data_IF_259723778350
#
_entry.id   IF_259723778350
#
_cell.length_a   1.000
_cell.length_b   1.000
_cell.length_c   1.000
_cell.angle_alpha   90.00
_cell.angle_beta   90.00
_cell.angle_gamma   90.00
#
_symmetry.space_group_name_H-M   'P 1'
#
loop_
_entity.id
_entity.type
_entity.pdbx_description
1 polymer ?
#
# COMPACT_ATOMS: atom_id res chain seq x y z
N UNK A 1 -3.62 19.85 -0.45
CA UNK A 1 -4.45 18.90 -0.43
C UNK A 1 -4.53 18.11 -2.19
N UNK A 2 -5.10 17.17 -1.99
CA UNK A 2 -4.95 15.80 -3.25
C UNK A 2 -6.34 15.69 -3.12
N UNK A 3 -6.81 15.38 -4.06
CA UNK A 3 -8.51 15.06 -4.86
C UNK A 3 -8.81 13.50 -4.67
N UNK A 4 -9.38 12.67 -4.36
CA UNK A 4 -9.38 11.17 -4.36
C UNK A 4 -9.09 10.71 -5.27
N UNK A 5 -9.70 11.56 -6.93
CA UNK A 5 -9.50 10.78 -7.77
C UNK A 5 -7.82 10.86 -8.14
N UNK A 6 -6.57 11.36 -8.09
CA UNK A 6 -5.68 11.77 -8.23
C UNK A 6 -4.89 11.00 -7.48
N UNK A 7 -5.21 10.09 -6.52
CA UNK A 7 -4.70 9.23 -5.71
C UNK A 7 -3.88 7.80 -6.05
N UNK A 8 -4.16 7.78 -7.68
CA UNK A 8 -3.34 6.88 -8.21
C UNK A 8 -3.14 7.26 -9.48
N UNK A 9 -3.01 8.41 -9.39
CA UNK A 9 -1.82 9.28 -10.55
C UNK A 9 -0.41 9.36 -10.46
N UNK A 10 0.12 9.27 -8.80
CA UNK A 10 1.30 8.93 -8.66
C UNK A 10 2.38 9.97 -8.53
N UNK A 11 1.51 11.48 -8.41
CA UNK A 11 1.96 13.37 -8.18
C UNK A 11 2.50 13.06 -7.01
N UNK A 12 2.02 12.78 -5.94
CA UNK A 12 2.28 11.88 -4.79
C UNK A 12 3.37 11.18 -3.97
N UNK A 13 4.63 11.34 -3.06
CA UNK A 13 5.03 10.26 -2.52
C UNK A 13 4.16 9.65 -1.48
N UNK A 14 3.22 10.59 -0.49
CA UNK A 14 2.63 10.58 0.39
C UNK A 14 1.91 10.74 0.74
N UNK A 15 0.77 10.07 1.34
CA UNK A 15 -0.79 10.87 1.15
C UNK A 15 -1.39 10.00 2.77
N UNK A 16 -1.71 10.97 3.63
CA UNK A 16 -2.25 10.96 4.93
C UNK A 16 -3.37 11.40 4.67
N UNK A 17 -4.51 10.33 5.48
CA UNK A 17 -5.98 10.49 5.58
C UNK A 17 -6.41 9.79 7.10
N UNK A 18 -7.55 10.26 7.41
CA UNK A 18 -8.20 9.19 8.30
C UNK A 18 -8.25 7.90 8.04
N UNK A 19 -8.10 6.75 8.89
CA UNK A 19 -7.96 5.64 9.24
C UNK A 19 -9.34 5.27 8.67
N UNK A 20 -10.14 5.56 8.66
CA UNK A 20 -11.21 5.16 8.36
C UNK A 20 -11.46 4.82 6.59
N UNK A 21 -11.32 6.20 6.61
CA UNK A 21 -11.19 6.78 4.67
C UNK A 21 -10.33 6.01 3.92
N UNK A 22 -8.77 5.87 4.44
CA UNK A 22 -7.88 4.84 4.49
C UNK A 22 -8.24 3.97 3.82
N UNK A 23 -8.86 2.98 4.80
CA UNK A 23 -9.15 1.74 5.17
C UNK A 23 -10.24 1.56 3.79
N UNK A 24 -11.51 2.66 3.93
CA UNK A 24 -12.20 2.36 2.29
C UNK A 24 -11.63 2.71 1.19
N UNK A 25 -10.76 3.23 0.81
CA UNK A 25 -10.36 3.67 -0.46
C UNK A 25 -9.76 2.21 -0.96
N UNK A 26 -8.83 1.67 0.26
CA UNK A 26 -8.05 0.43 -0.12
C UNK A 26 -8.84 -0.95 -0.62
N UNK A 27 -9.84 -0.94 -0.03
CA UNK A 27 -10.97 -1.71 0.13
C UNK A 27 -11.66 -1.99 -1.37
N UNK A 28 -12.01 -0.55 -1.38
CA UNK A 28 -12.68 0.03 -2.76
C UNK A 28 -11.69 -0.29 -3.78
N UNK A 29 -10.52 0.33 -3.99
CA UNK A 29 -9.44 0.00 -4.65
C UNK A 29 -9.26 -1.81 -5.04
N UNK A 30 -9.10 -2.57 -4.18
CA UNK A 30 -8.67 -4.06 -4.53
C UNK A 30 -10.12 -4.51 -4.81
N UNK A 31 -11.46 -4.34 -4.54
CA UNK A 31 -12.35 -4.73 -5.45
C UNK A 31 -12.91 -4.22 -7.02
N UNK A 32 -12.46 -3.04 -6.96
CA UNK A 32 -12.81 -2.59 -8.27
C UNK A 32 -11.74 -3.21 -9.16
N UNK A 33 -10.45 -3.52 -8.71
CA UNK A 33 -9.70 -4.20 -9.57
C UNK A 33 -9.57 -4.93 -9.64
N UNK A 34 -10.15 -6.01 -8.56
CA UNK A 34 -10.51 -7.30 -8.66
C UNK A 34 -11.45 -7.78 -10.20
N UNK A 35 -12.62 -7.15 -9.91
CA UNK A 35 -13.56 -6.86 -10.67
C UNK A 35 -13.32 -7.06 -12.16
N UNK A 36 -12.86 -5.58 -12.52
CA UNK A 36 -12.42 -5.30 -13.54
C UNK A 36 -11.20 -6.22 -14.54
N UNK A 37 -10.49 -6.89 -13.57
CA UNK A 37 -9.70 -8.39 -14.12
C UNK A 37 -10.79 -8.98 -14.53
N UNK A 38 -11.85 -9.32 -13.48
CA UNK A 38 -12.43 -10.63 -13.68
C UNK A 38 -13.05 -10.28 -15.20
N UNK A 39 -13.93 -9.14 -14.83
CA UNK A 39 -14.34 -8.97 -16.74
C UNK A 39 -13.62 -8.64 -17.92
N UNK A 40 -12.28 -8.57 -17.89
CA UNK A 40 -11.33 -8.32 -19.15
C UNK A 40 -11.33 -10.18 -19.13
N UNK A 41 -10.95 -11.13 -18.11
CA UNK A 41 -10.88 -12.38 -18.44
C UNK A 41 -12.26 -12.90 -19.22
N UNK A 42 -13.47 -12.48 -18.90
CA UNK A 42 -14.55 -12.65 -19.55
C UNK A 42 -14.74 -12.43 -20.54
N UNK A 43 -14.10 -11.00 -21.21
CA UNK A 43 -14.43 -10.57 -22.44
C UNK A 43 -13.67 -11.66 -23.47
N UNK A 44 -12.13 -11.85 -22.96
CA UNK A 44 -11.10 -12.76 -23.67
C UNK A 44 -11.69 -14.34 -23.95
N UNK A 45 -12.71 -14.62 -22.54
CA UNK A 45 -13.05 -16.15 -22.62
C UNK A 45 -14.09 -16.52 -23.87
N UNK A 46 -15.01 -15.19 -24.29
CA UNK A 46 -16.30 -15.02 -25.30
C UNK A 46 -15.74 -15.87 -26.35
N UNK A 47 -14.68 -16.43 -27.19
CA UNK A 47 -14.75 -16.65 -28.51
C UNK A 47 -12.81 -17.39 -28.76
N UNK A 48 -13.29 -18.30 -29.49
CA UNK A 48 -11.53 -18.91 -29.99
C UNK A 48 -10.50 -17.71 -30.39
N UNK A 49 -11.37 -16.75 -31.09
CA UNK A 49 -10.64 -15.49 -31.33
C UNK A 49 -9.97 -14.77 -30.33
N UNK A 50 -10.87 -14.26 -28.91
CA UNK A 50 -10.45 -13.17 -28.25
C UNK A 50 -9.44 -14.58 -27.42
N UNK A 51 -9.34 -15.41 -27.30
CA UNK A 51 -8.69 -16.55 -26.28
C UNK A 51 -7.06 -16.41 -27.42
N UNK A 52 -7.39 -16.19 -28.51
CA UNK A 52 -5.56 -16.30 -28.79
C UNK A 52 -5.18 -14.61 -29.05
N UNK A 53 -6.25 -13.78 -28.88
CA UNK A 53 -5.76 -12.48 -28.74
C UNK A 53 -4.67 -12.37 -26.92
N UNK A 54 -5.44 -12.91 -25.91
CA UNK A 54 -5.33 -13.28 -24.60
C UNK A 54 -3.61 -13.49 -24.77
N UNK A 55 -3.29 -14.65 -25.56
CA UNK A 55 -1.98 -14.85 -25.48
C UNK A 55 -0.82 -13.97 -25.75
N UNK A 56 -1.52 -12.76 -26.56
CA UNK A 56 -0.42 -11.82 -26.80
C UNK A 56 -0.31 -10.69 -25.77
N UNK A 57 -1.55 -10.46 -25.35
CA UNK A 57 -1.51 -9.64 -23.78
C UNK A 57 -1.21 -10.29 -22.63
N UNK A 58 -1.39 -11.26 -22.51
CA UNK A 58 -1.16 -12.10 -20.91
C UNK A 58 0.04 -11.98 -20.14
N UNK A 59 1.47 -11.07 -21.06
CA UNK A 59 2.36 -11.00 -20.02
C UNK A 59 2.10 -9.60 -19.42
N UNK A 60 1.38 -8.66 -20.06
CA UNK A 60 1.06 -7.57 -19.84
C UNK A 60 0.16 -7.36 -18.10
N UNK A 61 -1.25 -8.34 -18.81
CA UNK A 61 -2.18 -8.87 -17.34
C UNK A 61 -1.14 -8.91 -16.51
N UNK A 62 -0.10 -10.28 -16.97
CA UNK A 62 0.22 -10.90 -15.52
C UNK A 62 0.71 -9.70 -14.62
N UNK A 63 1.32 -8.70 -15.11
CA UNK A 63 2.32 -7.46 -14.98
C UNK A 63 1.29 -6.87 -13.74
N UNK A 64 0.59 -6.42 -14.50
CA UNK A 64 -0.50 -5.53 -14.08
C UNK A 64 -1.03 -6.41 -12.87
N UNK A 65 -1.54 -7.39 -12.68
CA UNK A 65 -2.17 -8.57 -11.33
C UNK A 65 -0.75 -7.96 -10.32
N UNK A 66 0.51 -8.54 -10.37
CA UNK A 66 1.32 -8.54 -10.00
C UNK A 66 0.99 -7.07 -9.15
N UNK A 67 1.45 -5.85 -10.47
CA UNK A 67 1.18 -4.58 -9.32
C UNK A 67 0.76 -4.39 -8.39
N UNK A 68 -0.72 -5.04 -8.25
CA UNK A 68 -1.87 -4.97 -7.56
C UNK A 68 -2.24 -6.06 -6.45
N UNK A 69 -1.15 -7.01 -6.50
CA UNK A 69 -1.49 -7.83 -5.56
C UNK A 69 -0.46 -7.60 -4.30
N UNK A 70 -1.10 -7.52 -3.46
CA UNK A 70 -0.90 -7.17 -2.03
C UNK A 70 0.38 -8.06 -1.16
N UNK A 71 0.30 -9.27 -1.83
CA UNK A 71 0.88 -10.36 -1.36
C UNK A 71 2.41 -9.96 -1.54
N UNK A 72 2.69 -9.02 -2.72
CA UNK A 72 3.88 -8.79 -2.90
C UNK A 72 4.78 -8.03 -1.85
N UNK A 73 3.93 -7.27 -1.20
CA UNK A 73 4.37 -6.30 -0.31
C UNK A 73 4.04 -7.01 1.30
N UNK A 74 3.61 -7.57 0.87
CA UNK A 74 3.50 -8.70 2.15
C UNK A 74 2.53 -8.02 3.50
N UNK A 75 2.56 -6.30 3.85
CA UNK A 75 2.45 -5.97 5.06
C UNK A 75 2.50 -4.18 4.76
N UNK A 76 1.99 -4.05 5.94
CA UNK A 76 2.11 -1.89 6.09
C UNK A 76 2.77 -2.16 7.80
N UNK A 77 3.82 -1.28 7.84
CA UNK A 77 4.39 -1.16 9.15
C UNK A 77 2.91 -0.32 10.17
N UNK A 78 2.77 -0.55 11.16
CA UNK A 78 2.36 0.16 12.06
C UNK A 78 3.22 0.90 12.86
N UNK A 79 3.20 2.48 12.32
CA UNK A 79 3.86 3.46 12.60
C UNK A 79 3.58 3.88 14.06
N UNK A 80 4.49 4.87 14.94
CA UNK A 80 4.37 4.83 16.19
C UNK A 80 4.31 3.84 17.26
N UNK A 81 4.65 2.63 17.05
CA UNK A 81 5.04 1.46 18.03
C UNK A 81 6.77 1.86 18.41
N UNK A 82 6.94 1.53 19.61
CA UNK A 82 8.47 1.59 20.05
C UNK A 82 9.25 0.07 19.41
N UNK A 83 8.67 -0.47 18.52
CA UNK A 83 9.45 -1.45 17.84
C UNK A 83 8.41 -1.95 16.73
N UNK A 84 8.89 -2.33 15.65
CA UNK A 84 8.35 -2.50 14.19
C UNK A 84 7.44 -3.94 14.62
N UNK A 85 6.17 -3.31 14.18
CA UNK A 85 4.97 -4.25 14.01
C UNK A 85 4.22 -4.29 12.73
N UNK A 86 4.44 -5.10 11.68
CA UNK A 86 3.99 -5.63 10.67
C UNK A 86 2.76 -5.76 10.41
N UNK A 87 1.61 -4.92 10.01
CA UNK A 87 0.19 -5.51 9.99
C UNK A 87 -0.21 -6.54 8.40
N UNK A 88 0.03 -7.53 8.54
CA UNK A 88 -0.47 -8.48 6.93
C UNK A 88 -1.97 -8.21 6.84
N UNK A 89 -2.47 -8.17 5.33
CA UNK A 89 -3.42 -9.11 5.21
C UNK A 89 -3.88 -9.99 6.03
N UNK A 90 -5.33 -9.61 5.90
CA UNK A 90 -6.16 -11.20 7.18
C UNK A 90 -6.24 -12.30 6.15
N UNK A 91 -6.36 -12.36 5.01
CA UNK A 91 -6.50 -13.52 4.04
C UNK A 91 -4.83 -13.74 3.30
N UNK A 92 -3.70 -13.01 3.92
CA UNK A 92 -2.28 -13.73 3.77
C UNK A 92 -2.32 -14.83 3.42
N UNK A 93 -1.43 -15.45 2.44
CA UNK A 93 -1.23 -17.02 2.35
C UNK A 93 0.49 -16.79 2.55
N UNK A 94 1.39 -17.81 3.11
CA UNK A 94 2.43 -18.16 3.00
C UNK A 94 3.82 -17.15 2.15
N UNK A 95 3.38 -16.44 1.00
CA UNK A 95 4.15 -15.77 0.27
C UNK A 95 3.82 -14.08 0.72
N UNK A 96 2.21 -13.83 1.30
CA UNK A 96 2.41 -12.44 2.04
C UNK A 96 2.59 -12.99 3.38
N UNK A 97 2.94 -13.74 4.27
CA UNK A 97 3.61 -13.50 5.28
C UNK A 97 5.27 -13.88 5.39
N UNK A 98 5.50 -14.41 4.46
CA UNK A 98 7.17 -14.28 3.79
C UNK A 98 7.87 -12.76 3.80
N UNK A 99 6.75 -12.23 2.73
CA UNK A 99 7.23 -10.48 2.86
C UNK A 99 6.95 -9.96 3.73
N UNK A 100 5.82 -10.22 5.03
CA UNK A 100 5.53 -9.09 6.08
C UNK A 100 6.86 -9.58 6.84
N UNK A 101 7.31 -10.54 6.66
CA UNK A 101 9.01 -10.96 7.57
C UNK A 101 9.66 -10.26 6.97
N UNK A 102 10.18 -10.13 5.65
CA UNK A 102 11.12 -9.26 5.07
C UNK A 102 10.78 -7.58 5.15
N UNK A 103 9.64 -7.07 5.23
CA UNK A 103 9.30 -5.99 5.64
C UNK A 103 9.86 -5.65 7.24
N UNK A 104 9.38 -6.76 8.19
CA UNK A 104 10.13 -6.49 9.68
C UNK A 104 11.61 -6.27 9.72
N UNK A 105 12.11 -7.38 8.67
CA UNK A 105 13.83 -6.92 8.90
C UNK A 105 14.27 -5.77 8.21
N UNK A 106 13.90 -4.90 7.37
CA UNK A 106 14.05 -3.64 5.98
C UNK A 106 13.43 -2.65 7.63
N UNK A 107 12.41 -2.78 8.18
CA UNK A 107 12.14 -2.02 9.45
C UNK A 107 13.31 -1.81 10.21
N UNK A 108 13.67 -3.08 10.75
CA UNK A 108 14.87 -3.09 11.93
C UNK A 108 16.66 -2.56 11.17
N UNK A 109 16.51 -2.99 10.38
CA UNK A 109 17.96 -2.72 8.84
C UNK A 109 18.26 -1.45 9.31
N UNK A 110 17.07 -0.30 9.05
CA UNK A 110 16.66 0.80 8.63
C UNK A 110 16.75 1.72 10.11
N UNK A 111 16.54 1.12 10.95
CA UNK A 111 15.88 1.72 12.07
C UNK A 111 14.85 2.71 11.69
N UNK A 112 13.82 2.15 11.42
CA UNK A 112 12.41 2.81 11.10
C UNK A 112 11.96 3.69 12.60
N UNK A 113 11.68 2.70 14.00
CA UNK A 113 11.59 3.29 14.98
C UNK A 113 12.67 4.37 15.47
N UNK A 114 13.86 4.31 15.29
CA UNK A 114 14.72 5.01 15.89
C UNK A 114 14.40 6.30 15.42
N UNK A 115 14.63 6.15 14.20
CA UNK A 115 14.57 7.40 13.21
C UNK A 115 12.90 8.30 13.41
N UNK A 116 12.18 7.53 13.45
CA UNK A 116 10.88 8.14 13.88
C UNK A 116 10.62 9.05 15.35
N UNK A 117 11.25 7.97 16.33
CA UNK A 117 11.03 8.65 17.40
C UNK A 117 12.31 10.11 17.96
N UNK A 118 13.22 10.12 17.03
CA UNK A 118 13.93 11.57 16.89
C UNK A 118 13.50 12.41 16.00
N UNK A 119 12.60 12.66 14.58
CA UNK A 119 11.82 13.33 14.11
C UNK A 119 10.90 13.70 15.18
N UNK A 120 10.09 12.75 16.02
CA UNK A 120 8.88 12.94 16.97
C UNK A 120 9.52 13.95 18.24
N UNK A 121 10.36 14.25 18.26
CA UNK A 121 11.47 14.73 19.48
C UNK A 121 11.92 16.11 18.62
N UNK A 122 12.11 16.16 17.87
CA UNK A 122 11.92 17.43 16.96
C UNK A 122 10.73 18.62 17.14
N UNK A 123 10.25 17.58 16.37
CA UNK A 123 8.60 18.35 16.27
C UNK A 123 8.07 19.04 17.57
N UNK A 124 8.29 18.08 18.88
CA UNK A 124 7.65 18.51 19.99
C UNK A 124 8.57 19.68 20.63
N UNK A 125 9.67 19.63 20.46
CA UNK A 125 10.87 20.48 20.87
C UNK A 125 10.60 21.91 20.06
N UNK A 126 10.13 21.97 18.76
CA UNK A 126 9.74 23.46 18.26
C UNK A 126 8.04 23.85 18.64
N UNK A 127 7.18 22.77 18.78
CA UNK A 127 5.98 23.35 19.15
C UNK A 127 5.81 23.68 20.63
N UNK A 128 6.73 23.12 21.26
CA UNK A 128 6.93 23.84 23.17
C UNK A 128 7.76 25.20 22.47
N UNK A 129 8.41 25.50 22.12
CA UNK A 129 9.88 26.90 21.66
C UNK A 129 8.29 27.99 21.26
N UNK A 130 7.38 27.48 20.30
CA UNK A 130 6.66 28.41 19.33
C UNK A 130 5.68 28.85 20.13
N UNK A 131 5.28 28.13 21.43
CA UNK A 131 4.11 28.34 22.27
C UNK A 131 4.39 29.14 23.71
N UNK A 132 5.76 28.84 24.07
CA UNK A 132 7.03 30.03 24.75
C UNK A 132 6.79 31.66 24.54
N UNK A 133 7.24 31.50 22.62
CA UNK A 133 7.18 32.54 22.03
C UNK A 133 5.99 34.02 21.97
N UNK A 134 4.60 33.09 22.00
CA UNK A 134 3.52 33.42 22.08
C UNK A 134 2.28 33.98 23.32
N UNK A 135 3.71 33.91 24.43
CA UNK A 135 3.06 34.41 25.92
C UNK A 135 4.05 35.71 26.22
#
# INVERSE_FOLDING_TARGET
NIEPRDIMAGEVDVIVCDGFVGNVVLKLTEGVAGTLLGMLKDIFMQSIVTKLCYLGVKGGLRNLKHMMDSEEIGGAPLLGAAKPVIKAHGSSKAKGIKNAIRQAKLCVANDLCGTMQSALAEVAAKAAAEKTDAE
#
